data_IF_358073095439
#
_entry.id   IF_358073095439
#
_cell.length_a   1.000
_cell.length_b   1.000
_cell.length_c   1.000
_cell.angle_alpha   90.00
_cell.angle_beta   90.00
_cell.angle_gamma   90.00
#
_symmetry.space_group_name_H-M   'P 1'
#
loop_
_entity.id
_entity.type
_entity.pdbx_description
1 polymer ?
#
# COMPACT_ATOMS: atom_id res chain seq x y z
N UNK A 1 -4.31 -24.37 5.58
CA UNK A 1 -3.61 -23.18 5.22
C UNK A 1 -4.55 -21.87 6.18
N UNK A 2 -3.99 -20.92 7.22
CA UNK A 2 -4.70 -19.83 7.62
C UNK A 2 -4.70 -18.34 7.02
N UNK A 3 -3.39 -18.55 5.98
CA UNK A 3 -3.18 -17.21 5.49
C UNK A 3 -4.16 -17.38 4.14
N UNK A 4 -5.28 -16.19 3.45
CA UNK A 4 -5.56 -15.77 2.30
C UNK A 4 -6.93 -15.99 3.17
N UNK A 5 -7.65 -16.12 3.94
CA UNK A 5 -8.66 -16.06 4.84
C UNK A 5 -9.29 -15.19 5.10
N UNK A 6 -10.30 -13.95 5.27
CA UNK A 6 -10.53 -13.10 5.44
C UNK A 6 -11.78 -13.22 6.59
N UNK A 7 -12.11 -14.86 6.43
CA UNK A 7 -13.30 -14.87 7.60
C UNK A 7 -12.22 -15.38 8.76
N UNK A 8 -11.33 -15.41 8.97
CA UNK A 8 -10.08 -15.70 9.90
C UNK A 8 -10.04 -14.16 10.64
N UNK A 9 -10.47 -12.69 10.16
CA UNK A 9 -9.93 -11.49 11.01
C UNK A 9 -10.36 -11.70 12.41
N UNK A 10 -9.32 -11.22 12.71
CA UNK A 10 -9.82 -11.13 14.32
C UNK A 10 -10.10 -9.51 15.01
N UNK A 11 -9.91 -8.68 13.54
CA UNK A 11 -10.19 -7.30 14.26
C UNK A 11 -8.97 -6.37 14.51
N UNK A 12 -7.57 -6.67 14.53
CA UNK A 12 -6.27 -6.65 14.37
C UNK A 12 -6.21 -5.19 13.16
N UNK A 13 -4.91 -4.64 13.90
CA UNK A 13 -4.22 -3.19 12.39
C UNK A 13 -4.46 -4.17 11.61
N UNK A 14 -4.89 -3.19 10.19
CA UNK A 14 -4.56 -4.15 8.64
C UNK A 14 -4.05 -3.10 7.93
N UNK A 15 -2.97 -3.30 6.88
CA UNK A 15 -2.32 -2.52 6.03
C UNK A 15 -2.40 -3.19 5.22
N UNK A 16 -2.92 -2.34 3.76
CA UNK A 16 -3.03 -2.76 2.45
C UNK A 16 -2.40 -2.25 1.24
N UNK A 17 -2.02 -2.95 0.50
CA UNK A 17 -1.02 -2.18 -0.81
C UNK A 17 -1.89 -2.27 -2.04
N UNK A 18 -2.00 -1.48 -3.02
CA UNK A 18 -2.38 -1.51 -4.35
C UNK A 18 -1.84 -1.04 -5.24
N UNK A 19 -2.01 -2.40 -6.16
CA UNK A 19 -1.08 -2.40 -7.82
C UNK A 19 -2.39 -2.09 -8.56
N UNK A 20 -2.14 -0.98 -9.06
CA UNK A 20 -3.62 -0.51 -10.06
C UNK A 20 -3.39 -0.59 -11.73
N UNK A 21 -4.07 -1.43 -11.66
CA UNK A 21 -4.08 -2.32 -13.10
C UNK A 21 -5.27 -1.46 -13.73
N UNK A 22 -5.45 -1.54 -15.41
CA UNK A 22 -6.10 -1.36 -16.38
C UNK A 22 -6.26 -2.04 -17.63
N UNK A 23 -7.25 -2.39 -18.06
CA UNK A 23 -7.11 -3.27 -19.47
C UNK A 23 -6.60 -4.43 -19.66
N UNK A 24 -5.63 -4.56 -19.60
CA UNK A 24 -4.55 -5.90 -19.43
C UNK A 24 -4.00 -6.02 -18.45
N UNK A 25 -3.54 -5.17 -17.46
CA UNK A 25 -3.28 -5.28 -16.43
C UNK A 25 -4.00 -5.78 -15.21
N UNK A 26 -3.41 -6.76 -14.21
CA UNK A 26 -3.95 -7.19 -12.98
C UNK A 26 -4.04 -5.74 -12.06
N UNK A 27 -5.19 -5.37 -11.60
CA UNK A 27 -5.39 -4.81 -10.24
C UNK A 27 -5.65 -5.64 -9.25
N UNK A 28 -4.69 -5.16 -8.29
CA UNK A 28 -4.42 -6.24 -7.00
C UNK A 28 -4.27 -5.52 -5.73
N UNK A 29 -5.45 -5.84 -4.88
CA UNK A 29 -5.25 -5.21 -3.53
C UNK A 29 -5.33 -6.77 -2.36
N UNK A 30 -4.11 -6.08 -1.78
CA UNK A 30 -3.40 -6.70 -0.72
C UNK A 30 -3.76 -6.85 0.69
N UNK A 31 -4.35 -7.68 1.58
CA UNK A 31 -4.53 -6.86 2.61
C UNK A 31 -3.73 -7.89 3.89
N UNK A 32 -3.38 -7.51 5.07
CA UNK A 32 -2.11 -7.99 5.87
C UNK A 32 -2.94 -7.42 7.21
N UNK A 33 -3.05 -8.73 7.95
CA UNK A 33 -3.19 -7.87 9.33
C UNK A 33 -2.43 -8.06 10.12
N UNK A 34 -2.03 -7.12 11.46
CA UNK A 34 -0.89 -7.13 12.24
C UNK A 34 -1.24 -8.51 13.58
N UNK A 35 -0.51 -9.54 13.48
CA UNK A 35 -0.80 -10.11 14.64
C UNK A 35 0.52 -10.37 15.32
N UNK A 36 0.53 -10.07 16.58
CA UNK A 36 1.75 -9.61 17.29
C UNK A 36 2.73 -8.89 16.53
N UNK A 37 3.93 -9.28 15.86
CA UNK A 37 5.33 -8.90 15.00
C UNK A 37 4.62 -9.57 13.32
N UNK A 38 3.83 -10.37 13.08
CA UNK A 38 3.81 -10.98 11.58
C UNK A 38 2.14 -10.30 11.42
N UNK A 39 2.86 -10.08 9.80
CA UNK A 39 1.52 -9.43 8.76
C UNK A 39 1.04 -11.07 8.41
N UNK A 40 -0.28 -11.13 8.93
CA UNK A 40 -1.06 -12.28 7.72
C UNK A 40 -1.72 -11.79 6.94
N UNK A 41 -1.63 -12.68 5.82
CA UNK A 41 -2.56 -12.13 4.46
C UNK A 41 -4.23 -12.85 4.81
N UNK A 42 -4.90 -11.87 5.07
CA UNK A 42 -6.48 -11.40 4.98
C UNK A 42 -6.97 -11.84 3.87
N UNK A 43 -6.88 -11.29 2.95
CA UNK A 43 -6.88 -11.10 1.18
C UNK A 43 -6.30 -10.86 0.57
N UNK A 44 -6.48 -11.40 -0.77
CA UNK A 44 -5.96 -10.99 -1.87
C UNK A 44 -6.99 -11.04 -2.71
N UNK A 45 -7.36 -9.59 -3.46
CA UNK A 45 -8.08 -9.30 -4.29
C UNK A 45 -7.82 -9.18 -5.63
N UNK A 46 -8.02 -9.86 -6.39
CA UNK A 46 -7.06 -9.62 -8.35
C UNK A 46 -8.66 -9.79 -9.37
N UNK A 47 -8.47 -8.27 -10.10
CA UNK A 47 -9.07 -8.11 -11.10
C UNK A 47 -8.49 -7.80 -12.28
N UNK A 48 -8.66 -8.43 -13.61
CA UNK A 48 -8.01 -8.14 -14.29
C UNK A 48 -9.45 -7.48 -14.90
N UNK A 49 -8.52 -6.16 -15.53
CA UNK A 49 -9.74 -5.21 -16.97
C UNK A 49 -10.42 -4.24 -15.93
N UNK A 50 -10.40 -4.48 -14.79
CA UNK A 50 -11.46 -3.71 -13.76
C UNK A 50 -11.81 -1.92 -14.25
N UNK A 51 -12.63 -1.54 -14.18
CA UNK A 51 -13.37 -0.08 -14.51
C UNK A 51 -12.68 0.65 -13.17
N UNK A 52 -11.96 1.78 -12.91
CA UNK A 52 -11.76 2.65 -11.70
C UNK A 52 -12.98 2.77 -10.91
N UNK A 53 -13.96 2.79 -11.20
CA UNK A 53 -14.84 2.31 -10.65
C UNK A 53 -15.71 1.42 -9.50
N UNK A 54 -15.22 -0.23 -10.34
CA UNK A 54 -15.52 -1.36 -9.24
C UNK A 54 -14.00 -1.38 -8.89
N UNK A 55 -12.73 -0.88 -9.29
CA UNK A 55 -11.44 -0.50 -8.07
C UNK A 55 -11.97 0.00 -6.62
N UNK A 56 -12.41 1.18 -6.88
CA UNK A 56 -13.04 2.07 -6.00
C UNK A 56 -14.30 1.28 -5.04
N UNK A 57 -15.40 0.47 -5.77
CA UNK A 57 -15.71 -0.32 -4.79
C UNK A 57 -15.21 -1.32 -4.06
N UNK A 58 -14.41 -2.14 -4.93
CA UNK A 58 -13.79 -3.50 -3.83
C UNK A 58 -12.05 -2.47 -2.87
N UNK A 59 -12.00 -1.42 -2.99
CA UNK A 59 -11.49 -0.85 -1.94
C UNK A 59 -12.38 0.08 -0.69
N UNK A 60 -13.74 0.02 -0.99
CA UNK A 60 -14.86 0.78 -0.05
C UNK A 60 -14.99 -0.43 0.62
N UNK A 61 -15.08 -1.87 -0.03
CA UNK A 61 -15.61 -3.05 0.69
C UNK A 61 -14.49 -3.47 1.68
N UNK A 62 -12.79 -3.02 1.06
CA UNK A 62 -12.14 -3.55 2.04
C UNK A 62 -12.26 -2.69 3.15
N UNK A 63 -12.20 -1.36 3.14
CA UNK A 63 -12.22 -0.07 4.07
C UNK A 63 -13.26 0.05 5.25
N UNK A 64 -14.35 -0.76 4.67
CA UNK A 64 -15.84 -1.43 5.43
C UNK A 64 -15.83 -2.51 6.25
N UNK A 65 -14.72 -3.96 5.62
CA UNK A 65 -14.43 -4.85 6.39
C UNK A 65 -13.42 -5.18 7.45
N UNK A 66 -12.66 -4.24 7.08
CA UNK A 66 -10.86 -4.23 7.68
C UNK A 66 -10.66 -2.79 8.21
N UNK A 67 -10.04 -3.17 9.67
CA UNK A 67 -9.45 -2.17 10.40
C UNK A 67 -7.74 -1.33 9.58
N UNK A 68 -8.15 -0.68 8.54
CA UNK A 68 -7.60 -0.05 7.52
C UNK A 68 -6.86 1.31 8.15
N UNK A 69 -5.27 0.87 8.87
CA UNK A 69 -4.86 1.74 9.91
C UNK A 69 -3.87 2.47 8.70
N UNK A 70 -2.96 2.02 7.11
CA UNK A 70 -2.85 2.26 6.40
C UNK A 70 -2.99 1.69 5.04
N UNK A 71 -2.99 2.38 3.84
CA UNK A 71 -3.09 1.43 2.92
C UNK A 71 -2.15 2.74 1.92
N UNK A 72 -1.15 2.03 1.09
CA UNK A 72 -0.09 2.77 0.06
C UNK A 72 -0.81 2.06 -1.19
N UNK A 73 -0.87 2.77 -2.15
CA UNK A 73 -1.04 2.75 -3.67
C UNK A 73 -0.07 2.92 -4.89
N UNK A 74 -0.10 2.11 -6.07
CA UNK A 74 0.36 2.78 -7.06
C UNK A 74 0.18 4.19 -7.57
N UNK A 75 0.78 5.22 -7.21
CA UNK A 75 0.61 6.46 -7.97
C UNK A 75 1.21 6.57 -9.58
N UNK A 76 1.56 5.59 -10.04
CA UNK A 76 2.25 5.91 -11.32
C UNK A 76 1.40 6.06 -12.07
N UNK A 77 1.76 7.08 -13.34
CA UNK A 77 0.56 7.03 -14.87
C UNK A 77 -0.84 7.30 -14.22
N UNK A 78 -1.68 5.95 -14.31
CA UNK A 78 -2.94 6.68 -14.34
C UNK A 78 -3.64 5.91 -12.42
N UNK A 79 -2.31 5.89 -12.03
CA UNK A 79 -3.01 5.56 -10.82
C UNK A 79 -2.78 7.41 -9.55
N UNK A 80 -2.44 8.19 -10.73
CA UNK A 80 -2.87 9.80 -9.83
C UNK A 80 -4.31 9.82 -9.38
N UNK A 81 -5.34 9.81 -9.96
CA UNK A 81 -6.38 9.97 -9.80
C UNK A 81 -7.13 8.75 -8.96
N UNK A 82 -7.37 7.66 -9.43
CA UNK A 82 -7.52 6.81 -7.96
C UNK A 82 -6.62 7.02 -6.76
N UNK A 83 -5.55 7.10 -6.84
CA UNK A 83 -5.53 7.46 -5.28
C UNK A 83 -5.78 9.49 -4.66
N UNK A 84 -6.05 9.83 -5.51
CA UNK A 84 -6.82 11.28 -4.47
C UNK A 84 -8.60 10.99 -4.84
N UNK A 85 -9.43 10.35 -4.92
CA UNK A 85 -10.31 10.08 -4.80
C UNK A 85 -10.22 8.72 -4.03
N UNK A 86 -9.26 8.03 -3.82
CA UNK A 86 -9.67 6.88 -2.41
C UNK A 86 -8.87 7.66 -1.27
N UNK A 87 -8.19 8.55 -1.08
CA UNK A 87 -7.72 9.71 -0.14
C UNK A 87 -8.71 10.60 0.26
N UNK A 88 -9.54 11.31 -0.79
CA UNK A 88 -10.80 11.89 -0.17
C UNK A 88 -11.77 11.51 0.10
N UNK A 89 -12.20 10.05 0.13
CA UNK A 89 -12.98 8.55 0.67
C UNK A 89 -12.60 8.14 1.50
N UNK A 90 -11.47 8.20 2.10
CA UNK A 90 -10.75 7.25 3.26
C UNK A 90 -9.33 8.22 4.18
N UNK A 91 -9.71 9.20 3.53
CA UNK A 91 -8.27 10.10 4.55
C UNK A 91 -6.96 10.06 4.04
N UNK A 92 -6.55 11.45 3.60
CA UNK A 92 -5.14 11.36 3.27
C UNK A 92 -3.85 10.91 4.01
N UNK A 93 -4.61 10.55 5.24
CA UNK A 93 -3.81 10.29 6.30
C UNK A 93 -3.48 8.29 6.65
N UNK A 94 -4.55 8.25 6.02
CA UNK A 94 -4.51 6.36 5.46
C UNK A 94 -4.20 5.98 4.25
N UNK A 95 -4.18 6.80 3.45
CA UNK A 95 -4.10 6.94 1.95
C UNK A 95 -2.81 7.34 1.50
N UNK A 96 -1.92 6.65 1.52
CA UNK A 96 -1.01 7.27 0.45
C UNK A 96 -0.40 6.61 -0.61
N UNK A 97 -0.10 7.40 -1.97
CA UNK A 97 0.42 7.45 -3.12
C UNK A 97 1.76 7.45 -3.31
N UNK A 98 2.22 5.99 -3.94
CA UNK A 98 3.66 6.06 -4.05
C UNK A 98 3.93 5.67 -5.26
N UNK A 99 4.66 6.83 -5.74
CA UNK A 99 5.84 6.86 -7.22
C UNK A 99 6.43 5.55 -7.40
N UNK A 100 6.07 4.76 -8.53
CA UNK A 100 6.91 3.54 -8.62
C UNK A 100 8.73 3.85 -9.46
N UNK A 101 9.06 5.15 -8.78
CA UNK A 101 10.59 5.52 -9.58
C UNK A 101 11.10 4.37 -9.07
N UNK A 102 12.98 4.02 -10.21
CA UNK A 102 13.68 3.11 -9.35
C UNK A 102 14.43 3.75 -7.89
N UNK A 103 14.06 4.21 -7.56
CA UNK A 103 14.62 4.43 -5.66
C UNK A 103 13.59 4.02 -4.93
N UNK A 104 11.97 4.16 -5.14
CA UNK A 104 11.20 3.96 -4.63
C UNK A 104 10.48 2.17 -4.94
N UNK A 105 10.91 1.46 -5.80
CA UNK A 105 11.02 -0.13 -6.18
C UNK A 105 11.95 -0.51 -5.54
N UNK A 106 13.22 0.25 -5.35
CA UNK A 106 14.46 -0.62 -4.51
C UNK A 106 13.58 -0.55 -3.01
N UNK A 107 13.67 0.61 -2.65
CA UNK A 107 12.91 0.58 -1.09
C UNK A 107 12.05 -0.35 -0.79
N UNK A 108 10.25 -0.62 -1.63
CA UNK A 108 9.65 -1.75 -1.29
C UNK A 108 10.14 -2.89 -1.64
N UNK A 109 10.97 -3.09 -2.47
CA UNK A 109 11.32 -4.55 -2.60
C UNK A 109 11.97 -4.94 -1.26
N UNK A 110 13.16 -4.11 -0.95
CA UNK A 110 14.31 -4.33 0.41
C UNK A 110 13.43 -4.52 1.54
N UNK A 111 11.92 -3.97 1.45
CA UNK A 111 11.31 -3.88 3.17
C UNK A 111 10.25 -5.49 2.51
N UNK A 112 10.23 -5.44 1.49
CA UNK A 112 9.22 -6.52 1.17
C UNK A 112 10.14 -7.97 1.52
N UNK A 113 11.40 -8.16 0.89
CA UNK A 113 12.59 -9.27 0.95
C UNK A 113 12.65 -9.38 2.60
N UNK A 114 13.54 -8.32 3.10
CA UNK A 114 13.23 -8.17 4.68
C UNK A 114 12.51 -8.98 5.35
N UNK A 115 11.05 -8.80 5.11
CA UNK A 115 9.63 -9.00 6.02
C UNK A 115 9.76 -10.80 5.42
N UNK A 116 10.12 -11.35 4.52
CA UNK A 116 9.97 -12.79 4.03
C UNK A 116 11.19 -13.14 4.34
N UNK A 117 12.50 -12.53 4.75
CA UNK A 117 13.97 -13.23 5.27
C UNK A 117 13.59 -13.30 6.84
N UNK A 118 13.04 -12.60 7.80
CA UNK A 118 12.73 -12.80 9.21
C UNK A 118 11.54 -13.17 9.50
N UNK A 119 10.92 -14.10 8.25
CA UNK A 119 9.59 -14.09 8.49
C UNK A 119 8.87 -13.74 9.15
N UNK A 120 8.53 -12.52 8.76
CA UNK A 120 7.46 -11.81 9.21
C UNK A 120 6.01 -11.44 8.68
N UNK A 121 5.82 -12.63 7.68
CA UNK A 121 4.74 -12.57 6.69
C UNK A 121 4.05 -14.27 6.52
N UNK A 122 2.92 -13.92 6.32
CA UNK A 122 2.13 -15.37 6.15
C UNK A 122 1.77 -15.09 4.87
N UNK A 123 2.11 -15.70 4.16
CA UNK A 123 1.40 -15.83 2.33
C UNK A 123 0.16 -16.94 2.20
N UNK A 124 -0.59 -17.11 1.64
CA UNK A 124 -1.33 -18.36 1.71
C UNK A 124 -1.05 -19.33 0.54
N UNK A 125 -0.24 -20.35 1.07
CA UNK A 125 0.46 -21.39 0.41
C UNK A 125 -0.56 -22.06 -0.73
N UNK A 126 0.40 -22.32 -1.73
CA UNK A 126 0.30 -22.96 -2.64
C UNK A 126 -0.28 -21.40 -3.76
N UNK A 127 -0.41 -20.35 -3.56
CA UNK A 127 -0.41 -19.85 -4.35
C UNK A 127 0.85 -19.58 -5.49
N UNK A 128 1.27 -20.52 -6.65
CA UNK A 128 1.98 -20.61 -7.11
C UNK A 128 1.81 -19.14 -8.01
N UNK A 129 0.95 -18.28 -9.02
CA UNK A 129 1.03 -16.91 -9.43
C UNK A 129 1.47 -16.02 -8.54
N UNK A 130 1.70 -15.90 -7.30
CA UNK A 130 2.20 -15.20 -6.51
C UNK A 130 3.73 -15.29 -6.39
N UNK A 131 4.10 -16.75 -6.26
CA UNK A 131 5.70 -17.21 -6.40
C UNK A 131 6.11 -16.71 -7.49
N UNK A 132 5.73 -16.59 -8.59
CA UNK A 132 5.97 -16.50 -10.08
C UNK A 132 6.23 -15.08 -10.00
N UNK A 133 5.22 -14.09 -9.66
CA UNK A 133 5.76 -12.90 -9.70
C UNK A 133 6.77 -12.12 -9.03
N UNK A 134 7.36 -13.38 -7.52
CA UNK A 134 8.00 -13.08 -6.57
C UNK A 134 9.33 -13.12 -7.62
N UNK A 135 9.32 -14.02 -7.86
CA UNK A 135 11.09 -14.90 -8.70
C UNK A 135 11.25 -14.19 -10.21
N UNK A 136 10.27 -13.44 -10.18
CA UNK A 136 9.54 -12.25 -11.52
C UNK A 136 11.00 -11.16 -11.57
N UNK A 137 11.08 -10.77 -9.90
CA UNK A 137 11.80 -9.73 -9.60
C UNK A 137 13.19 -10.34 -9.64
N UNK A 138 13.55 -9.25 -10.25
CA UNK A 138 15.60 -9.60 -10.17
C UNK A 138 16.25 -8.11 -10.10
N UNK A 139 16.91 -8.19 -9.35
CA UNK A 139 17.91 -7.29 -8.43
C UNK A 139 19.27 -7.13 -9.55
N UNK A 140 19.18 -5.88 -10.67
CA UNK A 140 20.33 -5.93 -11.56
C UNK A 140 20.96 -4.85 -11.01
N UNK A 141 22.26 -3.93 -12.03
CA UNK A 141 22.81 -3.29 -12.18
C UNK A 141 22.11 -2.28 -13.03
N UNK A 142 21.80 -1.10 -12.75
CA UNK A 142 21.62 0.03 -13.88
C UNK A 142 22.64 0.60 -14.45
N UNK A 143 22.13 1.52 -15.41
CA UNK A 143 23.48 1.66 -16.17
C UNK A 143 24.42 2.59 -15.63
N UNK A 144 24.00 3.23 -14.47
CA UNK A 144 24.84 4.25 -13.61
C UNK A 144 25.68 3.02 -12.39
N UNK A 145 25.50 1.90 -12.60
CA UNK A 145 25.48 1.21 -11.37
C UNK A 145 24.90 0.60 -10.76
N UNK A 146 24.04 1.87 -10.17
CA UNK A 146 22.71 1.53 -9.08
C UNK A 146 22.38 0.64 -8.87
N UNK A 147 21.83 -0.40 -7.78
CA UNK A 147 20.86 -1.27 -7.70
C UNK A 147 19.56 -0.88 -8.18
N UNK A 148 18.79 -1.84 -9.61
CA UNK A 148 17.18 -1.67 -9.53
C UNK A 148 16.65 -2.75 -9.52
N UNK A 149 15.61 -2.78 -8.82
CA UNK A 149 14.72 -4.01 -9.17
C UNK A 149 13.71 -4.11 -10.94
N UNK A 150 14.29 -4.97 -11.35
CA UNK A 150 13.04 -4.99 -12.61
C UNK A 150 12.24 -6.77 -12.80
N UNK A 151 10.95 -6.20 -12.96
CA UNK A 151 10.10 -7.37 -13.42
C UNK A 151 10.49 -7.76 -15.02
N UNK A 152 10.45 -9.01 -14.97
CA UNK A 152 10.50 -9.69 -16.56
C UNK A 152 8.91 -9.30 -16.96
N UNK A 153 8.44 -8.98 -17.97
CA UNK A 153 7.09 -8.47 -18.41
C UNK A 153 6.95 -9.69 -18.95
N UNK A 154 5.70 -10.72 -18.61
CA UNK A 154 5.68 -12.18 -19.57
C UNK A 154 4.03 -11.60 -19.76
N UNK A 155 3.10 -12.90 -19.89
CA UNK A 155 2.02 -13.17 -20.61
C UNK A 155 0.81 -12.86 -19.17
N UNK A 156 1.88 -13.31 -18.27
CA UNK A 156 1.31 -12.97 -16.54
C UNK A 156 0.98 -11.62 -16.41
N UNK A 157 1.79 -10.47 -16.59
CA UNK A 157 1.68 -9.19 -16.05
C UNK A 157 3.13 -8.87 -15.61
N UNK A 158 2.98 -8.03 -14.78
CA UNK A 158 4.11 -6.93 -14.81
C UNK A 158 4.89 -7.37 -12.94
N UNK A 159 4.34 -8.35 -12.84
CA UNK A 159 4.75 -8.74 -10.79
C UNK A 159 3.63 -8.08 -10.47
N UNK A 160 2.45 -7.72 -10.53
CA UNK A 160 1.53 -6.80 -10.02
C UNK A 160 1.24 -7.45 -8.26
N UNK A 161 1.20 -8.73 -7.93
CA UNK A 161 1.09 -9.05 -7.28
C UNK A 161 2.19 -9.07 -6.20
N UNK A 162 3.70 -9.48 -5.93
CA UNK A 162 4.39 -9.35 -5.82
C UNK A 162 4.31 -7.66 -5.50
N UNK A 163 4.52 -6.55 -5.97
CA UNK A 163 4.10 -5.88 -6.06
C UNK A 163 3.14 -4.68 -4.74
N UNK A 164 1.75 -5.49 -5.31
CA UNK A 164 0.68 -4.77 -3.95
C UNK A 164 1.30 -5.57 -2.97
N UNK A 165 1.57 -6.49 -2.60
CA UNK A 165 2.54 -6.65 -1.50
C UNK A 165 3.53 -6.63 -0.07
N UNK A 166 4.26 -6.03 -1.54
CA UNK A 166 5.48 -4.77 -0.60
C UNK A 166 4.60 -3.20 -1.12
N UNK A 167 3.37 -2.92 -1.33
CA UNK A 167 3.25 -1.99 -1.14
C UNK A 167 2.64 -1.81 0.27
N UNK A 168 1.87 -3.21 0.85
CA UNK A 168 1.56 -3.47 2.21
C UNK A 168 2.44 -3.74 2.91
N UNK A 169 3.46 -4.44 3.06
CA UNK A 169 5.00 -4.16 3.44
C UNK A 169 4.79 -2.89 4.08
N UNK A 170 5.77 -2.31 3.06
CA UNK A 170 5.40 -0.54 3.01
C UNK A 170 4.89 0.38 4.37
N UNK A 171 3.53 -0.05 4.18
CA UNK A 171 2.23 0.56 4.48
C UNK A 171 2.37 0.32 6.22
N UNK A 172 2.85 -1.13 6.33
CA UNK A 172 2.75 -1.47 7.85
C UNK A 172 4.26 -1.07 8.55
N UNK A 173 5.34 -0.81 7.60
CA UNK A 173 6.46 0.25 8.55
C UNK A 173 6.57 1.62 8.74
N UNK A 174 5.60 2.13 7.73
CA UNK A 174 5.51 3.39 7.66
C UNK A 174 4.27 3.65 9.18
N UNK A 175 3.71 3.16 9.73
CA UNK A 175 3.09 3.62 10.34
C UNK A 175 1.89 4.51 9.98
N UNK A 176 0.69 4.60 11.04
CA UNK A 176 -0.09 5.88 10.95
C UNK A 176 0.77 7.38 10.27
N UNK A 177 0.46 8.51 9.87
CA UNK A 177 1.34 9.96 9.31
C UNK A 177 0.67 10.62 10.66
N UNK A 178 1.59 10.31 11.65
CA UNK A 178 0.99 11.46 12.92
C UNK A 178 1.23 12.62 12.76
N UNK A 179 0.17 13.46 12.34
CA UNK A 179 0.80 14.91 12.29
C UNK A 179 0.76 15.53 13.85
N UNK A 180 1.85 16.25 13.64
CA UNK A 180 2.27 17.07 14.66
C UNK A 180 1.57 18.56 14.95
N UNK A 181 0.19 18.34 15.20
CA UNK A 181 -0.46 19.94 15.57
C UNK A 181 0.64 20.92 16.41
N UNK A 182 1.12 21.66 15.62
CA UNK A 182 1.70 23.03 16.17
C UNK A 182 0.68 24.11 16.31
N UNK A 183 -0.29 24.16 18.00
CA UNK A 183 -1.25 25.27 17.65
C UNK A 183 -0.31 26.40 17.41
N UNK A 184 -0.84 27.01 16.57
CA UNK A 184 -0.19 28.78 16.06
C UNK A 184 -0.72 29.38 17.70
N UNK A 185 0.39 30.17 17.94
CA UNK A 185 -0.38 31.36 19.42
C UNK A 185 -1.34 32.20 18.18
N UNK A 186 -2.80 32.36 19.68
CA UNK A 186 -3.36 33.46 19.29
C UNK A 186 -2.67 34.79 19.25
N UNK A 187 -2.49 35.53 18.18
CA UNK A 187 -2.39 36.94 18.48
C UNK A 187 -3.17 37.19 19.82
N UNK A 188 -2.64 37.84 20.92
CA UNK A 188 -3.64 38.74 21.59
C UNK A 188 -3.94 39.89 20.86
N UNK A 189 -5.27 40.34 20.25
CA UNK A 189 -5.79 41.13 19.81
C UNK A 189 -5.78 42.73 20.75
N UNK A 190 -4.48 43.45 20.70
CA UNK A 190 -4.44 44.60 21.87
C UNK A 190 -5.71 45.10 22.42
N UNK A 191 -5.96 45.22 23.59
CA UNK A 191 -6.73 45.90 24.63
C UNK A 191 -6.73 46.80 24.62
N UNK A 192 -7.55 47.61 23.71
CA UNK A 192 -7.15 49.35 23.50
C UNK A 192 -7.40 49.83 25.16
N UNK A 193 -6.39 50.72 24.95
CA UNK A 193 -6.29 51.31 26.48
C UNK A 193 -7.08 52.42 26.22
N UNK A 194 -7.98 52.42 26.88
CA UNK A 194 -9.00 53.89 27.40
C UNK A 194 -8.75 54.43 28.25
N UNK A 195 -7.80 55.40 27.70
CA UNK A 195 -7.94 56.64 29.04
C UNK A 195 -8.75 57.15 28.64
N UNK A 196 -9.42 57.66 30.04
CA UNK A 196 -10.62 58.30 30.35
C UNK A 196 -10.09 59.61 30.47
N UNK A 197 -10.37 61.02 30.10
CA UNK A 197 -10.11 62.15 30.25
C UNK A 197 -11.10 62.71 31.41
#
# INVERSE_FOLDING_TARGET
>A
DQAGDPNLYAGGPCYVGIDIGRRKDLFVIWVFELVGDVLWTRQVIERRGASFAEQDQLLDEVFSRFRVMRCCMDQTGMGEKPVEDAQRRHGSTRVEGVLFTSPNKLTLATVGKQRFEDKGLRIPMGNQALRADLHKLQKVAGPTGAPRFVAESDAGGHADRAWACFLACNAAETGPIEYAYHPVPRKDTLRGNRRTL
#
